data_IF_860600756684
#
_entry.id   IF_860600756684
#
_cell.length_a   1.000
_cell.length_b   1.000
_cell.length_c   1.000
_cell.angle_alpha   90.00
_cell.angle_beta   90.00
_cell.angle_gamma   90.00
#
_symmetry.space_group_name_H-M   'P 1'
#
loop_
_entity.id
_entity.type
_entity.pdbx_description
1 polymer ?
#
# COMPACT_ATOMS: atom_id res chain seq x y z
N UNK A 1 -44.66 -23.94 -15.99
CA UNK A 1 -44.27 -23.26 -14.07
C UNK A 1 -42.84 -23.53 -13.48
N UNK A 2 -42.05 -24.91 -14.23
CA UNK A 2 -40.95 -25.39 -14.21
C UNK A 2 -39.70 -24.34 -14.53
N UNK A 3 -39.74 -23.50 -15.72
CA UNK A 3 -39.07 -22.10 -15.94
C UNK A 3 -38.59 -21.29 -14.97
N UNK A 4 -39.90 -20.98 -14.65
CA UNK A 4 -40.27 -19.75 -13.53
C UNK A 4 -39.22 -19.96 -12.58
N UNK A 5 -39.32 -20.97 -11.80
CA UNK A 5 -38.71 -21.04 -10.79
C UNK A 5 -37.23 -21.50 -10.49
N UNK A 6 -36.46 -21.70 -12.23
CA UNK A 6 -35.06 -22.32 -12.40
C UNK A 6 -34.64 -20.75 -12.63
N UNK A 7 -35.43 -19.70 -13.24
CA UNK A 7 -35.06 -18.18 -13.44
C UNK A 7 -34.63 -16.91 -11.90
N UNK A 8 -35.92 -17.83 -11.26
CA UNK A 8 -35.91 -17.26 -9.78
C UNK A 8 -35.20 -17.75 -8.31
N UNK A 9 -34.40 -18.74 -8.90
CA UNK A 9 -33.68 -19.56 -8.22
C UNK A 9 -31.74 -19.19 -8.73
N UNK A 10 -31.66 -18.79 -10.05
CA UNK A 10 -30.41 -18.20 -10.14
C UNK A 10 -30.46 -16.49 -9.90
N UNK A 11 -31.64 -15.99 -9.79
CA UNK A 11 -31.54 -14.53 -9.61
C UNK A 11 -31.60 -14.42 -7.69
N UNK A 12 -31.84 -15.79 -6.96
CA UNK A 12 -31.82 -16.10 -5.97
C UNK A 12 -30.39 -15.97 -5.75
N UNK A 13 -29.49 -16.98 -6.57
CA UNK A 13 -28.11 -17.47 -6.14
C UNK A 13 -26.69 -16.08 -6.62
N UNK A 14 -27.55 -15.47 -7.71
CA UNK A 14 -27.15 -14.16 -8.14
C UNK A 14 -26.70 -12.98 -6.89
N UNK A 15 -28.07 -13.30 -6.22
CA UNK A 15 -28.19 -12.34 -5.31
C UNK A 15 -27.39 -12.40 -3.61
N UNK A 16 -26.69 -13.77 -3.60
CA UNK A 16 -25.90 -14.57 -2.72
C UNK A 16 -24.41 -13.84 -2.94
N UNK A 17 -23.83 -12.84 -2.20
CA UNK A 17 -23.07 -12.31 -1.55
C UNK A 17 -21.75 -11.83 -2.58
N UNK A 18 -22.34 -10.52 -2.79
CA UNK A 18 -21.51 -9.13 -2.28
C UNK A 18 -21.76 -8.96 -0.87
N UNK A 19 -20.69 -9.43 -0.25
CA UNK A 19 -20.41 -8.69 1.20
C UNK A 19 -19.65 -7.59 0.68
N UNK A 20 -19.68 -6.80 0.54
CA UNK A 20 -19.39 -5.42 0.58
C UNK A 20 -18.26 -5.30 2.25
N UNK A 21 -17.32 -4.97 1.96
CA UNK A 21 -16.20 -4.93 3.55
C UNK A 21 -17.35 -3.39 3.45
N UNK A 22 -16.92 -3.36 4.40
CA UNK A 22 -17.10 -1.90 5.75
C UNK A 22 -15.78 -1.42 5.53
N UNK A 23 -15.46 -0.23 5.61
CA UNK A 23 -14.17 0.26 5.67
C UNK A 23 -14.30 1.44 6.71
N UNK A 24 -14.00 0.86 7.85
CA UNK A 24 -14.39 2.19 8.73
C UNK A 24 -13.46 3.83 8.60
N UNK A 25 -12.40 3.48 8.40
CA UNK A 25 -11.99 4.82 7.49
C UNK A 25 -11.35 5.07 6.35
N UNK A 26 -11.65 6.49 6.09
CA UNK A 26 -11.24 6.97 4.76
C UNK A 26 -10.78 8.24 4.56
N UNK A 27 -9.43 8.55 3.53
CA UNK A 27 -8.85 9.40 3.59
C UNK A 27 -8.72 10.13 1.96
N UNK A 28 -9.06 10.91 1.59
CA UNK A 28 -8.80 11.54 0.22
C UNK A 28 -7.50 12.23 0.00
N UNK A 29 -6.53 11.00 -0.40
CA UNK A 29 -5.22 11.88 -0.72
C UNK A 29 -5.04 12.99 -1.68
N UNK A 30 -5.94 12.49 -2.55
CA UNK A 30 -5.96 14.18 -4.11
C UNK A 30 -7.44 14.02 -4.34
N UNK A 31 -8.01 14.35 -4.15
CA UNK A 31 -9.71 14.82 -4.89
C UNK A 31 -9.56 14.57 -6.27
N UNK A 32 -10.66 13.26 -6.67
CA UNK A 32 -10.90 12.98 -7.54
C UNK A 32 -9.28 11.96 -8.64
N UNK A 33 -8.17 11.82 -7.64
CA UNK A 33 -7.58 11.21 -8.23
C UNK A 33 -6.83 9.96 -7.67
N UNK A 34 -7.21 9.69 -5.98
CA UNK A 34 -6.82 8.77 -5.56
C UNK A 34 -7.12 9.29 -3.64
N UNK A 35 -8.12 7.90 -3.62
CA UNK A 35 -8.88 7.84 -2.18
C UNK A 35 -8.19 6.34 -1.21
N UNK A 36 -7.62 6.53 -0.08
CA UNK A 36 -7.72 5.32 0.78
C UNK A 36 -8.91 5.03 2.09
N UNK A 37 -9.04 3.50 1.92
CA UNK A 37 -10.10 3.10 2.77
C UNK A 37 -9.45 1.93 3.35
N UNK A 38 -9.60 2.08 4.79
CA UNK A 38 -9.17 0.99 5.73
C UNK A 38 -9.66 0.55 6.75
N UNK A 39 -9.74 -0.85 7.57
CA UNK A 39 -9.99 -0.97 8.42
C UNK A 39 -9.45 -2.11 9.31
N UNK A 40 -9.26 -2.44 10.43
CA UNK A 40 -8.05 -3.14 11.53
C UNK A 40 -9.19 -4.25 12.18
N UNK A 41 -8.87 -5.35 12.07
CA UNK A 41 -9.36 -6.27 12.39
C UNK A 41 -8.86 -6.92 13.23
N UNK A 42 -8.93 -6.45 14.49
CA UNK A 42 -8.27 -6.86 16.11
C UNK A 42 -8.40 -8.04 16.95
N UNK A 43 -9.68 -8.72 16.50
CA UNK A 43 -10.71 -10.12 16.84
C UNK A 43 -8.89 -10.98 17.38
N UNK A 44 -8.13 -11.16 16.41
CA UNK A 44 -7.10 -12.01 16.96
C UNK A 44 -5.95 -10.83 17.46
N UNK A 45 -5.84 -10.48 19.00
CA UNK A 45 -5.30 -9.35 19.39
C UNK A 45 -3.00 -9.68 19.53
N UNK A 46 -2.83 -10.91 18.74
CA UNK A 46 -1.49 -11.38 18.77
C UNK A 46 -1.32 -11.08 17.19
N UNK A 47 -2.26 -11.37 16.21
CA UNK A 47 -1.95 -11.00 14.61
C UNK A 47 -3.22 -9.89 14.05
N UNK A 48 -3.39 -8.47 14.60
CA UNK A 48 -4.42 -8.26 13.68
C UNK A 48 -4.07 -7.99 12.77
N UNK A 49 -5.02 -7.53 11.69
CA UNK A 49 -5.13 -7.35 9.99
C UNK A 49 -5.54 -6.22 9.72
N UNK A 50 -5.24 -5.78 8.95
CA UNK A 50 -5.55 -4.69 8.42
C UNK A 50 -6.08 -5.17 6.98
N UNK A 51 -7.34 -4.32 6.35
CA UNK A 51 -7.62 -4.57 5.14
C UNK A 51 -7.49 -3.00 4.69
N UNK A 52 -7.26 -2.88 3.09
CA UNK A 52 -7.09 -1.80 2.65
C UNK A 52 -7.76 -1.95 1.09
N UNK A 53 -8.15 -1.03 0.82
CA UNK A 53 -8.89 -0.30 -0.22
C UNK A 53 -8.19 0.86 -1.00
N UNK A 54 -7.72 0.76 -2.41
CA UNK A 54 -6.93 2.42 -2.52
C UNK A 54 -8.19 2.32 -4.19
N UNK A 55 -8.86 3.72 -4.53
CA UNK A 55 -9.48 4.23 -5.74
C UNK A 55 -8.33 4.99 -6.43
N UNK A 56 -8.21 4.52 -7.54
CA UNK A 56 -6.98 5.26 -7.89
C UNK A 56 -7.52 5.83 -9.76
N UNK A 57 -7.55 7.18 -10.05
CA UNK A 57 -7.97 7.64 -11.56
C UNK A 57 -6.79 7.39 -12.08
N UNK A 58 -6.47 6.29 -12.57
CA UNK A 58 -5.74 5.71 -13.64
C UNK A 58 -6.80 4.45 -14.47
N UNK A 59 -5.94 3.73 -15.78
CA UNK A 59 -5.80 2.43 -15.93
C UNK A 59 -5.02 1.60 -15.86
N UNK A 60 -3.63 2.09 -15.25
CA UNK A 60 -2.77 1.28 -15.18
C UNK A 60 -1.77 0.92 -13.82
N UNK A 61 -0.94 0.68 -13.81
CA UNK A 61 -0.54 0.67 -12.06
C UNK A 61 -0.92 1.85 -10.91
N UNK A 62 -1.35 1.62 -9.88
CA UNK A 62 -1.30 2.51 -8.72
C UNK A 62 -0.60 1.47 -7.48
N UNK A 63 -0.12 2.66 -6.48
CA UNK A 63 0.40 2.42 -5.43
C UNK A 63 -0.04 3.07 -4.01
N UNK A 64 -0.36 2.07 -3.18
CA UNK A 64 -0.25 2.95 -1.84
C UNK A 64 1.09 2.70 -0.67
N UNK A 65 1.79 3.56 -0.28
CA UNK A 65 3.22 3.52 0.94
C UNK A 65 2.42 3.80 2.11
N UNK A 66 3.23 3.60 2.85
CA UNK A 66 3.25 3.45 4.42
C UNK A 66 5.46 3.70 4.71
N UNK A 67 5.39 4.97 5.80
CA UNK A 67 6.51 4.95 6.49
C UNK A 67 6.03 5.86 7.61
N UNK A 68 7.33 5.32 8.32
CA UNK A 68 7.69 6.24 9.82
C UNK A 68 8.27 7.17 10.03
N UNK A 69 9.11 7.63 8.91
CA UNK A 69 10.00 9.23 8.76
C UNK A 69 9.17 10.20 8.61
N UNK A 70 9.62 11.28 9.03
CA UNK A 70 8.59 12.36 9.85
C UNK A 70 8.24 13.14 8.64
N UNK A 71 8.65 12.68 7.49
CA UNK A 71 8.58 13.40 6.03
C UNK A 71 7.78 13.17 4.93
N UNK A 72 8.08 11.29 4.89
CA UNK A 72 7.54 10.75 3.62
C UNK A 72 8.36 11.35 2.33
N UNK A 73 9.66 11.83 2.27
CA UNK A 73 10.03 12.60 1.25
C UNK A 73 11.06 11.79 0.78
N UNK A 74 11.09 11.67 -0.27
CA UNK A 74 12.04 10.90 -1.29
C UNK A 74 11.60 9.90 -1.73
N UNK A 75 11.09 9.10 -1.39
CA UNK A 75 10.43 7.58 -1.75
C UNK A 75 11.55 6.79 -1.07
N UNK A 76 11.95 7.19 0.80
CA UNK A 76 13.26 6.94 1.58
C UNK A 76 12.08 5.96 2.45
N UNK A 77 12.82 4.72 2.93
CA UNK A 77 12.03 3.98 3.76
C UNK A 77 10.68 3.90 3.49
N UNK A 78 9.92 3.62 2.78
CA UNK A 78 8.65 3.11 1.86
C UNK A 78 8.61 1.87 1.85
N UNK A 79 7.23 1.09 2.67
CA UNK A 79 6.67 0.01 2.44
C UNK A 79 5.99 0.58 1.26
N UNK A 80 5.67 -0.59 0.27
CA UNK A 80 4.66 0.05 -1.12
C UNK A 80 4.11 -0.99 -1.17
N UNK A 81 2.46 -1.44 -1.33
CA UNK A 81 1.72 -1.94 -2.32
C UNK A 81 1.18 -0.99 -3.42
N UNK A 82 1.85 -1.86 -4.38
CA UNK A 82 1.41 -1.44 -6.11
C UNK A 82 0.65 -2.29 -6.78
N UNK A 83 -0.51 -2.49 -7.15
CA UNK A 83 -1.11 -3.22 -8.08
C UNK A 83 -2.03 -2.56 -8.90
N UNK A 84 -2.51 -3.49 -9.90
CA UNK A 84 -3.66 -3.13 -10.93
C UNK A 84 -4.28 -3.96 -11.80
N UNK A 85 -4.92 -3.64 -12.95
CA UNK A 85 -5.51 -4.46 -13.73
C UNK A 85 -5.13 -4.59 -14.68
N UNK A 86 -4.36 -5.76 -15.58
CA UNK A 86 -4.08 -5.82 -17.11
C UNK A 86 -4.55 -6.69 -17.80
N UNK A 87 -3.92 -7.15 -19.22
CA UNK A 87 -4.55 -8.25 -19.96
C UNK A 87 -5.89 -8.21 -20.36
N UNK A 88 -6.79 -6.98 -20.05
CA UNK A 88 -8.28 -7.48 -19.69
C UNK A 88 -8.97 -7.68 -18.69
N UNK A 89 -8.32 -8.65 -17.60
CA UNK A 89 -9.16 -8.99 -16.45
C UNK A 89 -7.60 -9.48 -15.60
N UNK A 90 -6.51 -9.35 -15.94
CA UNK A 90 -5.55 -9.95 -15.09
C UNK A 90 -5.30 -9.05 -13.59
N UNK A 91 -5.96 -9.31 -12.57
CA UNK A 91 -5.40 -8.29 -11.32
C UNK A 91 -3.98 -8.59 -10.71
N UNK A 92 -3.24 -7.69 -10.36
CA UNK A 92 -1.84 -7.93 -9.97
C UNK A 92 -2.28 -6.84 -8.23
N UNK A 93 -1.10 -7.84 -7.38
CA UNK A 93 -0.33 -6.68 -6.77
C UNK A 93 0.74 -6.93 -5.72
N UNK A 94 2.02 -6.47 -6.19
CA UNK A 94 3.43 -6.58 -5.59
C UNK A 94 3.63 -5.55 -4.14
N UNK A 95 4.81 -6.67 -3.51
CA UNK A 95 5.26 -5.76 -2.66
C UNK A 95 6.48 -5.34 -2.43
N UNK A 96 6.71 -3.87 -2.66
CA UNK A 96 8.08 -3.22 -2.62
C UNK A 96 8.31 -2.31 -1.62
N UNK A 97 9.79 -2.27 -1.11
CA UNK A 97 10.07 -1.32 -0.58
C UNK A 97 11.28 -0.38 -1.38
N UNK A 98 11.22 0.53 -0.84
CA UNK A 98 12.46 1.80 -1.54
C UNK A 98 13.32 2.45 -0.41
N UNK A 99 14.46 2.16 -0.27
CA UNK A 99 15.26 2.66 0.93
C UNK A 99 15.96 3.95 -0.23
N UNK A 100 15.85 4.17 -1.40
CA UNK A 100 16.40 5.45 -1.77
C UNK A 100 15.67 6.26 -2.96
N UNK A 101 15.60 7.55 -3.00
CA UNK A 101 15.11 8.12 -4.30
C UNK A 101 15.20 6.91 -6.08
N UNK A 102 14.59 6.14 -6.27
CA UNK A 102 14.55 5.43 -7.24
C UNK A 102 13.12 5.05 -7.53
N UNK A 103 13.64 3.66 -8.29
CA UNK A 103 12.77 2.09 -8.63
C UNK A 103 12.64 1.33 -7.20
N UNK A 104 11.82 1.51 -6.84
CA UNK A 104 11.62 0.43 -5.64
C UNK A 104 12.11 -1.13 -5.85
N UNK A 105 12.70 -1.77 -5.52
CA UNK A 105 12.78 -3.17 -5.58
C UNK A 105 11.60 -3.85 -4.61
N UNK A 106 11.76 -4.94 -5.24
CA UNK A 106 10.63 -5.91 -4.94
C UNK A 106 10.84 -6.94 -3.62
N UNK A 107 9.94 -6.95 -2.91
CA UNK A 107 10.70 -7.67 -1.64
C UNK A 107 10.80 -9.19 -2.00
N UNK A 108 10.39 -9.93 -2.97
CA UNK A 108 10.88 -11.31 -3.00
C UNK A 108 9.53 -12.28 -2.91
N UNK A 109 9.83 -13.21 -3.64
CA UNK A 109 8.18 -14.16 -3.20
C UNK A 109 8.07 -14.60 -1.75
N UNK A 110 9.10 -14.90 -0.86
CA UNK A 110 9.26 -15.04 0.65
C UNK A 110 8.88 -14.39 1.29
N UNK A 111 8.83 -12.79 1.30
CA UNK A 111 8.79 -11.61 2.30
C UNK A 111 7.10 -10.95 2.20
N UNK A 112 6.77 -11.42 0.48
CA UNK A 112 5.49 -11.33 -0.18
C UNK A 112 4.32 -10.90 0.95
N UNK A 113 4.16 -9.60 1.73
CA UNK A 113 2.87 -9.27 2.73
C UNK A 113 2.04 -9.36 3.11
N UNK A 114 1.18 -9.20 1.01
CA UNK A 114 -0.19 -8.23 1.14
C UNK A 114 -1.07 -9.96 0.38
N UNK A 115 -1.74 -9.53 0.68
CA UNK A 115 -3.14 -10.78 0.09
C UNK A 115 -3.95 -9.86 -0.64
N UNK A 116 -3.99 -10.22 -2.13
CA UNK A 116 -4.48 -9.25 -3.00
C UNK A 116 -6.12 -10.36 -2.56
N UNK A 117 -7.33 -9.04 -2.66
CA UNK A 117 -8.99 -10.01 -2.29
C UNK A 117 -9.64 -9.73 -3.63
N UNK A 118 -9.34 -8.40 -4.07
CA UNK A 118 -10.38 -8.13 -5.18
C UNK A 118 -9.41 -6.63 -6.29
N UNK A 119 -9.34 -6.76 -7.64
CA UNK A 119 -9.00 -6.02 -8.50
C UNK A 119 -9.85 -5.54 -9.63
N UNK A 120 -10.40 -4.23 -9.52
CA UNK A 120 -11.07 -3.69 -11.31
C UNK A 120 -11.01 -2.42 -11.61
N UNK A 121 -11.19 -2.59 -12.93
CA UNK A 121 -11.11 -1.17 -13.90
C UNK A 121 -12.83 -1.10 -14.11
N UNK A 122 -12.84 0.19 -14.12
CA UNK A 122 -14.19 0.91 -14.43
C UNK A 122 -13.99 2.67 -14.37
N UNK A 123 -14.72 3.55 -15.57
CA UNK A 123 -14.76 4.20 -15.44
C UNK A 123 -13.67 4.99 -15.48
N UNK A 124 -12.44 4.44 -16.12
CA UNK A 124 -11.53 5.31 -16.04
C UNK A 124 -10.51 5.09 -14.59
N UNK A 125 -11.06 4.24 -13.62
CA UNK A 125 -10.30 4.28 -12.18
C UNK A 125 -10.34 2.63 -11.87
N UNK A 126 -9.01 2.45 -11.74
CA UNK A 126 -8.41 0.85 -10.74
C UNK A 126 -8.72 1.07 -9.60
N UNK A 127 -9.50 0.07 -8.70
CA UNK A 127 -9.54 -0.30 -7.84
C UNK A 127 -9.30 -1.19 -6.75
N UNK A 128 -8.34 -1.55 -6.41
CA UNK A 128 -7.64 -2.60 -5.29
C UNK A 128 -7.76 -2.95 -3.84
N UNK A 129 -8.14 -3.92 -3.74
CA UNK A 129 -8.92 -4.41 -2.31
C UNK A 129 -7.90 -5.29 -1.83
N UNK A 130 -6.96 -5.48 -0.74
CA UNK A 130 -5.69 -6.18 -0.16
C UNK A 130 -5.66 -6.14 1.05
N UNK A 131 -5.44 -6.99 1.91
CA UNK A 131 -5.03 -7.00 3.03
C UNK A 131 -3.74 -7.28 3.39
N UNK A 132 -3.14 -7.34 4.50
CA UNK A 132 -2.04 -7.49 5.49
C UNK A 132 -1.80 -8.06 7.01
N UNK A 133 -1.15 -8.53 7.52
CA UNK A 133 -1.09 -8.15 8.87
C UNK A 133 -0.24 -7.03 9.36
N UNK A 134 -1.01 -6.47 10.50
CA UNK A 134 -0.30 -5.19 11.34
C UNK A 134 1.58 -5.32 11.50
N UNK A 135 1.85 -6.57 11.84
CA UNK A 135 3.16 -6.73 11.76
C UNK A 135 2.77 -8.03 11.06
N UNK A 136 3.80 -7.76 9.95
CA UNK A 136 4.39 -8.57 8.91
C UNK A 136 5.76 -9.77 9.21
N UNK A 137 6.27 -9.57 10.64
CA UNK A 137 7.71 -9.73 11.05
C UNK A 137 8.50 -9.27 10.56
N UNK A 138 8.81 -9.09 8.98
CA UNK A 138 9.77 -8.58 8.32
C UNK A 138 10.33 -6.93 8.95
N UNK A 139 11.47 -6.81 9.49
CA UNK A 139 11.79 -5.88 9.85
C UNK A 139 12.81 -4.69 9.27
N UNK A 140 12.73 -5.30 7.86
CA UNK A 140 14.57 -4.97 6.80
C UNK A 140 13.02 -4.01 5.68
N UNK A 141 12.03 -4.39 5.23
CA UNK A 141 11.55 -3.39 4.54
C UNK A 141 10.09 -3.24 4.84
N UNK A 142 9.05 -4.00 5.75
CA UNK A 142 8.11 -3.73 5.85
C UNK A 142 8.44 -2.78 7.04
N UNK A 143 7.04 -1.79 6.70
CA UNK A 143 5.91 -0.68 8.00
C UNK A 143 5.57 -1.44 9.02
N UNK A 144 5.85 -1.55 10.33
CA UNK A 144 4.48 -2.30 11.25
C UNK A 144 3.56 -0.91 11.49
N UNK A 145 2.37 -1.52 11.10
CA UNK A 145 1.21 -0.91 11.42
C UNK A 145 0.81 -0.60 13.27
N UNK A 146 1.28 -0.14 14.11
CA UNK A 146 0.74 -0.43 15.23
C UNK A 146 0.02 0.91 16.20
N UNK A 147 -0.83 0.54 16.45
CA UNK A 147 -1.34 1.23 17.63
C UNK A 147 -0.46 2.28 17.98
N UNK A 148 -1.04 3.89 18.38
CA UNK A 148 -0.21 4.90 18.87
C UNK A 148 1.20 5.23 18.25
N UNK A 149 1.35 4.46 16.56
CA UNK A 149 2.59 5.05 16.04
C UNK A 149 2.01 5.93 14.77
N UNK A 150 2.99 6.82 14.70
CA UNK A 150 2.82 7.51 13.53
C UNK A 150 3.34 7.38 12.43
N UNK A 151 2.13 6.87 11.35
CA UNK A 151 2.69 6.49 9.76
C UNK A 151 2.32 7.93 8.79
N UNK A 152 2.83 8.15 7.82
CA UNK A 152 2.50 8.97 6.55
C UNK A 152 2.13 7.80 5.65
N UNK A 153 1.52 8.32 5.04
CA UNK A 153 0.61 7.71 3.91
C UNK A 153 1.35 8.25 2.64
N UNK A 154 1.87 7.29 1.36
CA UNK A 154 2.44 8.05 -0.03
C UNK A 154 1.60 7.46 -0.98
N UNK A 155 0.91 8.07 -2.36
CA UNK A 155 0.25 7.19 -3.01
C UNK A 155 1.34 7.68 -5.01
N UNK A 156 0.83 6.97 -5.67
CA UNK A 156 1.67 7.31 -6.70
C UNK A 156 0.74 6.48 -8.16
N UNK A 157 0.71 7.15 -9.44
CA UNK A 157 0.06 6.58 -10.00
C UNK A 157 0.48 6.52 -11.39
N UNK A 158 0.49 5.33 -12.44
CA UNK A 158 0.90 5.58 -13.78
C UNK A 158 -0.47 5.48 -14.89
N UNK A 159 -0.25 5.35 -16.09
CA UNK A 159 -0.92 5.43 -16.83
C UNK A 159 -1.16 3.79 -18.02
N UNK A 160 0.16 2.93 -17.25
CA UNK A 160 0.91 2.07 -18.21
C UNK A 160 0.62 0.94 -16.64
N UNK A 161 0.18 0.00 -17.24
CA UNK A 161 0.39 -1.64 -16.48
C UNK A 161 1.91 -2.05 -15.50
N UNK A 162 1.80 -2.45 -14.72
CA UNK A 162 3.35 -3.14 -14.59
C UNK A 162 3.39 -4.34 -15.17
N UNK A 163 4.75 -4.74 -15.62
CA UNK A 163 4.69 -5.73 -16.37
C UNK A 163 5.71 -6.73 -15.78
N UNK A 164 5.41 -8.33 -15.74
CA UNK A 164 6.34 -9.00 -15.22
C UNK A 164 5.18 -10.70 -14.57
N UNK A 165 5.81 -11.21 -13.48
CA UNK A 165 4.98 -12.23 -13.23
C UNK A 165 3.97 -11.88 -12.37
N UNK A 166 2.80 -12.44 -12.45
CA UNK A 166 1.97 -12.17 -11.35
C UNK A 166 2.43 -13.17 -10.13
N UNK A 167 1.42 -12.90 -8.87
CA UNK A 167 0.64 -11.41 -8.84
C UNK A 167 1.75 -10.10 -8.61
N UNK A 168 3.18 -10.56 -8.26
CA UNK A 168 4.04 -9.50 -7.94
C UNK A 168 5.04 -8.86 -9.30
N UNK A 169 4.61 -8.01 -10.21
CA UNK A 169 5.25 -7.84 -11.02
C UNK A 169 6.45 -6.62 -10.99
N UNK A 170 7.82 -7.24 -11.62
CA UNK A 170 8.82 -6.54 -11.54
C UNK A 170 9.24 -5.61 -12.27
N UNK A 171 9.01 -5.06 -12.85
CA UNK A 171 8.95 -3.91 -14.13
C UNK A 171 7.74 -3.25 -14.19
N UNK A 172 8.14 -1.64 -14.08
CA UNK A 172 7.03 -0.39 -14.11
C UNK A 172 7.70 0.98 -14.29
N UNK A 173 7.17 1.57 -15.02
CA UNK A 173 7.60 2.77 -15.46
C UNK A 173 7.58 3.67 -14.14
N UNK A 174 7.79 4.74 -14.17
CA UNK A 174 8.33 5.99 -13.47
C UNK A 174 6.46 6.31 -13.25
N UNK A 175 6.21 6.52 -12.45
CA UNK A 175 4.83 7.35 -11.63
C UNK A 175 4.54 8.62 -12.86
N UNK A 176 3.12 8.94 -13.24
CA UNK A 176 2.87 9.76 -13.70
C UNK A 176 2.72 11.10 -13.03
N UNK A 177 2.20 10.54 -11.95
CA UNK A 177 1.71 11.77 -10.63
C UNK A 177 1.86 10.56 -9.32
N UNK A 178 2.00 11.50 -8.60
CA UNK A 178 2.53 10.99 -6.33
C UNK A 178 2.41 12.68 -5.75
N UNK A 179 2.16 11.79 -5.03
CA UNK A 179 2.29 12.93 -3.51
C UNK A 179 2.67 11.93 -2.29
N UNK A 180 2.27 12.66 -1.27
CA UNK A 180 1.87 11.87 0.29
C UNK A 180 1.05 12.87 1.04
N UNK A 181 1.51 12.15 2.30
CA UNK A 181 0.75 13.19 3.21
C UNK A 181 1.38 14.15 4.34
N UNK A 182 0.96 15.60 4.78
CA UNK A 182 1.56 16.33 5.16
C UNK A 182 1.74 15.78 6.77
N UNK A 183 0.87 15.15 7.19
CA UNK A 183 0.33 14.75 8.43
C UNK A 183 0.68 13.31 8.80
N UNK A 184 0.83 13.21 9.76
CA UNK A 184 0.93 11.20 10.17
C UNK A 184 -0.31 11.09 10.62
N UNK A 185 -0.89 9.79 10.31
CA UNK A 185 -2.06 8.91 11.00
C UNK A 185 -1.76 8.07 11.43
N UNK A 186 -2.73 8.07 12.91
CA UNK A 186 -2.38 6.23 13.42
C UNK A 186 -3.77 5.62 13.21
N UNK A 187 -3.02 4.25 12.12
CA UNK A 187 -4.38 3.51 11.33
C UNK A 187 -5.11 2.78 11.94
N UNK A 188 -4.77 2.28 13.16
CA UNK A 188 -6.17 1.68 14.00
C UNK A 188 -7.35 3.01 13.99
N UNK A 189 -7.13 3.99 14.83
CA UNK A 189 -8.30 5.05 14.59
C UNK A 189 -8.84 5.81 13.84
N UNK A 190 -7.72 5.75 12.55
CA UNK A 190 -7.97 6.90 11.45
C UNK A 190 -7.98 8.09 11.66
N UNK A 191 -7.30 8.48 13.18
CA UNK A 191 -7.18 9.90 13.91
C UNK A 191 -5.47 10.05 13.11
N UNK A 192 -5.67 11.37 12.61
CA UNK A 192 -4.31 12.28 12.42
C UNK A 192 -3.58 12.73 13.62
N UNK A 193 -2.45 12.80 13.77
CA UNK A 193 -1.48 13.46 14.78
C UNK A 193 -1.49 14.77 14.56
N UNK A 194 -1.86 15.03 16.25
CA UNK A 194 -1.79 16.82 15.41
C UNK A 194 -0.25 17.11 15.52
N UNK A 195 0.52 18.27 14.63
CA UNK A 195 1.44 18.95 15.17
C UNK A 195 1.11 20.03 16.54
N UNK A 196 2.21 19.88 17.50
CA UNK A 196 2.25 20.09 18.91
C UNK A 196 3.01 21.69 18.45
N UNK A 197 2.42 22.05 17.93
CA UNK A 197 2.82 23.68 17.21
C UNK A 197 1.42 24.86 16.90
N UNK A 198 1.10 24.94 18.41
CA UNK A 198 -0.19 26.02 18.13
C UNK A 198 0.08 26.70 19.57
N UNK A 199 0.81 26.68 20.46
CA UNK A 199 1.13 27.86 21.54
C UNK A 199 0.96 28.84 21.07
N UNK A 200 -0.43 29.36 21.03
CA UNK A 200 -0.96 30.46 20.73
C UNK A 200 -0.20 31.87 21.62
N UNK A 201 1.21 32.47 21.43
CA UNK A 201 1.58 33.62 21.99
C UNK A 201 0.26 34.65 22.06
N UNK A 202 0.04 35.55 23.24
CA UNK A 202 -1.11 36.38 23.08
C UNK A 202 0.18 37.49 22.02
N UNK A 203 -0.84 38.39 21.32
CA UNK A 203 -0.22 39.52 20.82
C UNK A 203 -0.25 40.24 21.62
N UNK A 204 0.80 40.65 22.42
CA UNK A 204 0.82 42.37 22.44
C UNK A 204 1.65 43.36 21.37
N UNK A 205 0.75 44.02 21.36
CA UNK A 205 1.27 44.72 20.30
C UNK A 205 2.34 45.84 21.20
N UNK A 206 3.66 46.08 20.41
CA UNK A 206 4.59 47.32 20.95
C UNK A 206 5.50 47.18 19.91
N UNK A 207 5.16 49.10 19.46
CA UNK A 207 6.10 49.23 18.64
C UNK A 207 7.63 49.89 19.04
N UNK A 208 8.57 49.47 17.65
CA UNK A 208 9.71 50.30 17.60
C UNK A 208 10.29 49.76 16.41
N UNK A 209 11.02 51.18 15.95
CA UNK A 209 12.01 51.48 14.98
C UNK A 209 12.98 50.54 14.78
N UNK A 210 13.42 50.77 12.92
CA UNK A 210 14.89 49.66 12.76
C UNK A 210 15.92 50.83 13.20
N UNK A 211 16.84 49.85 13.44
CA UNK A 211 18.10 50.17 13.43
C UNK A 211 19.00 49.21 12.28
N UNK A 212 19.91 49.83 11.01
CA UNK A 212 20.81 49.39 10.63
C UNK A 212 22.12 49.19 10.90
N UNK A 213 23.46 48.34 10.76
CA UNK A 213 24.57 48.35 10.63
C UNK A 213 25.10 47.19 9.79
N UNK A 214 25.21 48.04 8.56
CA UNK A 214 26.31 47.26 7.76
C UNK A 214 27.57 45.99 8.61
N UNK A 215 28.15 45.39 8.10
CA UNK A 215 29.27 45.17 6.94
C UNK A 215 29.77 43.75 6.58
N UNK A 216 30.18 43.30 5.88
CA UNK A 216 31.60 42.53 5.20
C UNK A 216 31.36 41.29 4.85
N UNK A 217 31.72 40.67 4.32
CA UNK A 217 32.75 39.80 3.61
C UNK A 217 33.23 38.79 4.56
N UNK A 218 33.27 36.90 4.11
CA UNK A 218 34.18 36.77 3.02
C UNK A 218 34.32 35.33 2.86
N UNK A 219 34.38 35.23 1.27
CA UNK A 219 34.71 33.84 0.95
C UNK A 219 35.20 32.74 1.31
N UNK A 220 35.96 31.48 1.47
CA UNK A 220 36.51 30.74 1.41
C UNK A 220 36.12 29.48 0.92
N UNK A 221 36.43 28.99 -0.73
CA UNK A 221 37.41 28.28 -0.94
C UNK A 221 37.88 27.07 -0.21
N UNK A 222 37.88 26.06 -1.11
CA UNK A 222 38.44 24.72 -0.28
C UNK A 222 38.07 23.64 -0.61
N UNK A 223 37.34 22.62 -1.32
CA UNK A 223 37.97 21.26 -1.51
C UNK A 223 39.11 21.18 -2.11
N UNK A 224 40.12 20.02 -2.11
CA UNK A 224 39.32 18.43 -2.20
C UNK A 224 39.63 17.47 -1.09
N UNK A 225 39.26 16.36 -0.93
CA UNK A 225 39.97 15.39 -0.50
C UNK A 225 39.48 14.34 -1.10
N UNK A 226 40.70 13.71 -2.02
CA UNK A 226 40.60 12.23 -2.50
C UNK A 226 41.13 11.20 -1.58
N UNK A 227 40.75 9.84 -2.26
CA UNK A 227 41.17 8.81 -1.88
C UNK A 227 40.47 7.86 -0.48
N UNK A 228 40.35 6.68 -0.18
CA UNK A 228 41.23 5.55 -0.97
C UNK A 228 39.77 4.39 -0.94
N UNK A 229 40.17 3.66 -1.92
CA UNK A 229 40.07 2.76 -1.56
C UNK A 229 39.86 1.19 -0.59
N UNK A 230 38.49 -0.01 -0.65
CA UNK A 230 39.08 -1.21 -0.12
C UNK A 230 37.65 -2.29 -0.79
N UNK A 231 37.86 -2.74 -1.09
CA UNK A 231 37.20 -4.50 -1.82
C UNK A 231 36.62 -5.31 -0.76
N UNK A 232 35.28 -6.01 -1.30
CA UNK A 232 34.70 -7.33 -0.45
C UNK A 232 34.99 -8.13 0.46
N UNK A 233 34.56 -8.28 1.31
CA UNK A 233 34.23 -9.68 2.30
C UNK A 233 33.48 -10.37 1.98
N UNK A 234 33.63 -11.75 1.15
CA UNK A 234 32.59 -12.89 0.80
C UNK A 234 33.19 -13.43 2.12
N UNK A 235 31.83 -13.66 2.49
CA UNK A 235 31.79 -14.60 3.83
C UNK A 235 31.00 -16.12 3.83
N UNK A 236 31.11 -17.16 3.23
CA UNK A 236 30.43 -18.44 2.90
C UNK A 236 29.77 -19.17 3.72
N UNK A 237 28.82 -19.51 3.84
CA UNK A 237 27.97 -20.63 4.09
C UNK A 237 27.94 -21.08 5.86
N UNK A 238 26.15 -21.19 6.06
CA UNK A 238 25.86 -21.88 6.70
C UNK A 238 24.08 -22.30 6.10
N UNK A 239 24.89 -23.51 5.81
CA UNK A 239 23.44 -24.57 5.80
C UNK A 239 22.77 -24.99 6.70
N UNK A 240 21.39 -24.92 7.06
CA UNK A 240 20.24 -25.21 7.96
C UNK A 240 18.82 -25.42 7.58
N UNK A 241 18.38 -26.68 8.15
CA UNK A 241 17.17 -27.01 7.32
C UNK A 241 15.96 -26.83 6.88
N UNK A 242 15.34 -27.48 5.58
CA UNK A 242 14.30 -27.36 5.18
C UNK A 242 13.43 -27.89 6.30
N UNK A 243 12.45 -27.24 6.70
CA UNK A 243 11.10 -27.78 7.69
C UNK A 243 10.01 -27.69 6.63
N UNK A 244 10.01 -28.98 6.01
CA UNK A 244 8.74 -29.36 5.16
C UNK A 244 6.81 -28.92 6.24
N UNK A 245 7.12 -28.04 5.46
CA UNK A 245 5.28 -27.64 5.70
C UNK A 245 4.66 -28.10 5.42
N UNK A 246 3.53 -29.42 5.52
CA UNK A 246 2.91 -29.98 5.49
C UNK A 246 1.66 -29.50 5.39
N UNK A 247 0.70 -29.56 3.90
CA UNK A 247 -0.39 -29.41 3.53
C UNK A 247 -1.38 -28.41 3.98
N UNK A 248 -1.39 -27.42 3.39
CA UNK A 248 -3.03 -27.06 4.17
C UNK A 248 -3.97 -27.20 2.76
N UNK A 249 -5.42 -27.65 3.69
CA UNK A 249 -6.04 -28.01 2.17
C UNK A 249 -6.57 -26.90 2.02
N UNK A 250 -6.28 -26.80 0.19
CA UNK A 250 -6.72 -25.86 -0.62
C UNK A 250 -8.63 -26.32 -0.32
N UNK A 251 -9.04 -24.98 -0.12
CA UNK A 251 -10.63 -24.92 -0.06
C UNK A 251 -10.80 -24.60 -1.49
N UNK A 252 -11.86 -26.01 -2.53
CA UNK A 252 -12.31 -26.24 -2.91
C UNK A 252 -13.64 -25.97 -3.81
N UNK A 253 -13.68 -24.80 -3.37
CA UNK A 253 -15.56 -24.35 -3.53
C UNK A 253 -15.86 -25.41 -4.72
N UNK A 254 -16.89 -26.46 -4.20
CA UNK A 254 -17.12 -27.12 -5.24
C UNK A 254 -18.89 -26.43 -5.63
N UNK A 255 -18.84 -26.04 -6.76
CA UNK A 255 -20.39 -25.42 -7.36
C UNK A 255 -20.73 -26.92 -7.72
N UNK A 256 -21.38 -27.68 -6.78
CA UNK A 256 -22.29 -28.50 -7.03
C UNK A 256 -23.39 -28.25 -7.92
N UNK A 257 -23.31 -28.53 -9.77
CA UNK A 257 -24.03 -28.06 -10.89
C UNK A 257 -25.15 -29.74 -10.36
N UNK A 258 -26.30 -28.97 -10.27
CA UNK A 258 -27.68 -30.65 -10.02
C UNK A 258 -28.01 -30.68 -11.72
N UNK A 259 -27.68 -31.64 -12.53
CA UNK A 259 -27.66 -32.06 -13.39
C UNK A 259 -29.38 -32.53 -13.30
N UNK A 260 -30.53 -31.76 -13.77
CA UNK A 260 -31.54 -32.46 -13.71
C UNK A 260 -32.16 -32.64 -15.51
N UNK A 261 -31.65 -33.47 -15.71
CA UNK A 261 -32.34 -33.95 -17.25
C UNK A 261 -32.48 -35.68 -17.16
N UNK A 262 -33.80 -36.59 -16.84
CA UNK A 262 -34.47 -36.40 -17.97
C UNK A 262 -35.69 -37.38 -17.03
N UNK A 263 -36.92 -36.78 -17.36
CA UNK A 263 -38.12 -37.97 -17.49
C UNK A 263 -39.62 -37.09 -17.74
N UNK A 264 -39.90 -36.96 -19.34
CA UNK A 264 -41.10 -37.06 -19.41
C UNK A 264 -41.07 -36.44 -20.86
N UNK A 265 -40.77 -37.73 -21.82
CA UNK A 265 -41.96 -37.75 -22.67
C UNK A 265 -42.08 -39.53 -22.98
#
# INVERSE_FOLDING_TARGET
MMKVLVIWLILAVLLLATESREYKHHLILKSNVFDVYWSVNTTDPIFPRFYFKFVAKTTGWAALGWSQTASGRHMQQYDIALGGVRNGNESYIGDYYSSTPGKPDHDGPSLQSLVLTNATEADGYTTIEFNRAANTLDTATDVPLKNGTKIWLMWAIASTDAIGPSPAPTNFVKHSDRNYTRFAYNMYTGERFEDSSSTSVPSSSATAKPSDTTTSDSRNTGEPGSSTTAKPINNTGTTEPSVAITNIPSLTVVIVLLQLGTLLM
#
